data_IF_409298798580
#
_entry.id   IF_409298798580
#
_cell.length_a   1.000
_cell.length_b   1.000
_cell.length_c   1.000
_cell.angle_alpha   90.00
_cell.angle_beta   90.00
_cell.angle_gamma   90.00
#
_symmetry.space_group_name_H-M   'P 1'
#
loop_
_entity.id
_entity.type
_entity.pdbx_description
1 polymer ?
#
# COMPACT_ATOMS: atom_id res chain seq x y z
N UNK A 1 -11.07 -49.14 -10.60
CA UNK A 1 -11.18 -48.54 -9.76
C UNK A 1 -9.82 -48.25 -9.41
N UNK A 2 -8.96 -47.31 -10.06
CA UNK A 2 -7.25 -47.25 -9.80
C UNK A 2 -7.28 -46.00 -9.17
N UNK A 3 -7.26 -45.96 -7.49
CA UNK A 3 -6.92 -44.54 -6.46
C UNK A 3 -5.64 -44.29 -6.75
N UNK A 4 -5.34 -42.91 -7.83
CA UNK A 4 -4.52 -42.28 -7.98
C UNK A 4 -4.26 -41.79 -6.53
N UNK A 5 -3.25 -42.56 -6.12
CA UNK A 5 -2.26 -40.90 -5.02
C UNK A 5 -2.36 -39.81 -4.65
N UNK A 6 -3.56 -38.91 -4.49
CA UNK A 6 -3.30 -37.23 -3.96
C UNK A 6 -1.93 -37.37 -3.31
N UNK A 7 -0.84 -37.08 -4.01
CA UNK A 7 0.34 -36.42 -3.53
C UNK A 7 0.04 -35.72 -2.85
N UNK A 8 0.09 -35.36 -1.15
CA UNK A 8 0.33 -34.22 -0.28
C UNK A 8 1.69 -34.03 -0.37
N UNK A 9 1.92 -32.74 -1.48
CA UNK A 9 2.48 -31.79 -1.63
C UNK A 9 3.33 -31.22 -0.31
N UNK A 10 4.17 -31.86 0.10
CA UNK A 10 4.22 -31.42 1.85
C UNK A 10 4.71 -29.77 1.32
N UNK A 11 4.32 -29.03 1.80
CA UNK A 11 4.69 -27.51 1.85
C UNK A 11 6.06 -27.71 2.05
N UNK A 12 7.17 -27.71 1.27
CA UNK A 12 8.54 -27.35 1.42
C UNK A 12 8.62 -26.40 2.75
N UNK A 13 9.52 -26.66 3.66
CA UNK A 13 10.25 -26.34 4.94
C UNK A 13 10.44 -24.27 4.55
N UNK A 14 9.83 -23.20 4.57
CA UNK A 14 9.60 -22.16 4.17
C UNK A 14 10.83 -21.70 4.50
N UNK A 15 12.39 -21.82 3.71
CA UNK A 15 13.48 -21.66 4.42
C UNK A 15 13.74 -20.33 5.30
N UNK A 16 14.25 -20.20 6.39
CA UNK A 16 14.22 -19.57 7.23
C UNK A 16 14.81 -18.31 6.43
N UNK A 17 14.22 -16.90 7.43
CA UNK A 17 14.98 -15.65 6.79
C UNK A 17 16.58 -15.56 7.12
N UNK A 18 17.44 -15.30 6.35
CA UNK A 18 18.19 -15.42 6.53
C UNK A 18 18.87 -14.25 7.37
N UNK A 19 20.11 -14.31 8.30
CA UNK A 19 20.13 -13.06 8.78
C UNK A 19 20.43 -11.52 8.06
N UNK A 20 20.61 -11.44 6.52
CA UNK A 20 20.92 -10.17 6.04
C UNK A 20 19.63 -9.25 5.84
N UNK A 21 18.87 -10.62 5.42
CA UNK A 21 17.49 -9.57 5.10
C UNK A 21 16.51 -9.78 6.11
N UNK A 22 16.52 -10.18 6.62
CA UNK A 22 16.06 -9.56 8.28
C UNK A 22 16.67 -8.29 8.81
N UNK A 23 17.89 -8.03 8.85
CA UNK A 23 18.28 -6.74 9.31
C UNK A 23 18.10 -5.82 8.51
N UNK A 24 18.28 -5.90 7.07
CA UNK A 24 17.72 -5.33 5.71
C UNK A 24 15.76 -4.30 6.18
N UNK A 25 15.33 -5.58 6.34
CA UNK A 25 13.62 -5.52 6.87
C UNK A 25 13.57 -4.60 7.89
N UNK A 26 14.76 -4.69 8.90
CA UNK A 26 14.34 -4.03 10.05
C UNK A 26 14.56 -2.32 10.27
N UNK A 27 16.01 -2.13 9.43
CA UNK A 27 16.42 -0.96 8.48
C UNK A 27 15.30 -0.22 7.87
N UNK A 28 14.78 -0.96 6.81
CA UNK A 28 13.59 -0.30 6.44
C UNK A 28 12.67 -0.07 6.57
N UNK A 29 12.11 -0.78 7.66
CA UNK A 29 10.88 -0.53 8.50
C UNK A 29 11.17 1.07 9.21
N UNK A 30 12.58 0.82 10.11
CA UNK A 30 12.91 1.77 10.80
C UNK A 30 13.02 3.05 10.12
N UNK A 31 13.11 2.98 9.13
CA UNK A 31 13.43 4.20 8.40
C UNK A 31 12.57 4.79 7.71
N UNK A 32 11.37 3.58 7.65
CA UNK A 32 9.64 3.82 6.74
C UNK A 32 9.09 4.48 8.05
N UNK A 33 8.92 4.13 9.05
CA UNK A 33 8.62 4.44 10.61
C UNK A 33 9.16 6.09 10.90
N UNK A 34 10.47 6.21 10.81
CA UNK A 34 10.83 7.37 11.81
C UNK A 34 10.19 8.49 10.48
N UNK A 35 10.72 7.97 8.99
CA UNK A 35 10.47 9.43 8.31
C UNK A 35 9.10 9.92 7.99
N UNK A 36 7.91 8.43 8.33
CA UNK A 36 6.59 8.98 8.28
C UNK A 36 5.93 9.55 9.29
N UNK A 37 6.95 9.62 11.01
CA UNK A 37 6.41 10.06 12.16
C UNK A 37 6.70 11.74 11.67
N UNK A 38 8.34 11.69 10.96
CA UNK A 38 8.93 13.15 11.02
C UNK A 38 8.13 13.63 10.39
N UNK A 39 7.47 13.60 8.84
CA UNK A 39 6.69 14.35 8.02
C UNK A 39 5.55 14.13 8.39
N UNK A 40 4.64 13.25 9.49
CA UNK A 40 3.44 13.13 9.72
C UNK A 40 3.36 14.61 10.80
N UNK A 41 4.29 14.43 11.67
CA UNK A 41 4.45 15.85 12.29
C UNK A 41 4.42 17.14 11.79
N UNK A 42 5.32 17.13 11.01
CA UNK A 42 5.78 18.43 10.33
C UNK A 42 4.40 18.81 9.38
N UNK A 43 3.29 17.68 8.98
CA UNK A 43 1.50 17.87 8.23
C UNK A 43 1.01 19.07 9.34
N UNK A 44 1.05 17.92 10.60
CA UNK A 44 0.45 18.30 11.51
C UNK A 44 0.77 19.93 12.00
N UNK A 45 2.08 20.29 11.65
CA UNK A 45 2.73 21.49 12.37
C UNK A 45 2.10 22.87 11.10
N UNK A 46 1.83 22.09 10.26
CA UNK A 46 1.11 22.77 8.46
C UNK A 46 0.03 23.07 8.75
N UNK A 47 -1.02 22.46 9.62
CA UNK A 47 -2.08 22.63 10.03
C UNK A 47 -3.31 21.28 9.03
N UNK A 48 -1.84 20.68 8.99
CA UNK A 48 -2.60 19.48 7.70
C UNK A 48 -3.01 18.20 8.52
N UNK A 49 -4.13 16.65 7.85
CA UNK A 49 -3.76 15.66 8.76
C UNK A 49 -2.43 14.74 9.01
N UNK A 50 -2.17 14.18 9.74
CA UNK A 50 -0.86 13.71 9.54
C UNK A 50 -0.83 12.79 8.58
N UNK A 51 -1.83 11.64 8.29
CA UNK A 51 -2.04 11.13 7.50
C UNK A 51 -1.05 12.08 5.51
N UNK A 52 -1.13 13.44 5.27
CA UNK A 52 -0.88 13.30 4.38
C UNK A 52 0.48 13.54 4.39
N UNK A 53 1.45 14.05 5.50
CA UNK A 53 2.95 13.60 5.55
C UNK A 53 3.07 12.13 5.48
N UNK A 54 2.23 11.35 5.94
CA UNK A 54 2.80 9.94 5.92
C UNK A 54 2.80 9.51 4.71
N UNK A 55 1.53 9.71 3.77
CA UNK A 55 1.63 9.18 1.91
C UNK A 55 2.85 10.05 1.42
N UNK A 56 2.95 11.62 2.19
CA UNK A 56 4.03 11.97 1.57
C UNK A 56 5.29 11.05 1.40
N UNK A 57 5.54 10.37 2.43
CA UNK A 57 6.92 9.59 2.52
C UNK A 57 6.79 8.84 1.56
N UNK A 58 6.24 7.88 1.48
CA UNK A 58 5.61 7.16 0.43
C UNK A 58 6.19 7.26 -0.75
N UNK A 59 5.76 8.66 -0.71
CA UNK A 59 6.30 9.27 -2.43
C UNK A 59 7.93 9.82 -2.76
N UNK A 60 8.58 10.30 -1.56
CA UNK A 60 9.23 10.66 -1.25
C UNK A 60 10.35 9.47 -0.98
N UNK A 61 10.11 8.25 -0.55
CA UNK A 61 10.66 7.42 -0.14
C UNK A 61 11.02 6.32 -1.89
N UNK A 62 9.59 6.34 -2.43
CA UNK A 62 9.59 5.64 -3.56
C UNK A 62 11.04 5.70 -4.74
N UNK A 63 10.79 4.55 -5.60
CA UNK A 63 11.64 4.52 -6.14
C UNK A 63 11.35 6.11 -7.31
N UNK A 64 9.86 6.41 -7.54
CA UNK A 64 10.13 7.35 -8.63
C UNK A 64 10.96 9.17 -8.32
N UNK A 65 10.97 9.31 -6.76
CA UNK A 65 11.50 10.55 -5.87
C UNK A 65 13.14 9.82 -5.81
N UNK A 66 12.87 9.48 -4.73
CA UNK A 66 14.18 9.05 -4.00
C UNK A 66 15.13 7.84 -5.00
N UNK A 67 14.59 6.54 -5.90
CA UNK A 67 15.40 6.69 -7.10
C UNK A 67 16.05 7.15 -7.97
N UNK A 68 15.56 8.29 -8.36
CA UNK A 68 15.85 9.64 -9.46
C UNK A 68 16.92 10.42 -8.41
N UNK A 69 16.57 10.69 -7.45
CA UNK A 69 17.60 11.57 -6.84
C UNK A 69 18.71 11.01 -6.53
N UNK A 70 18.31 9.78 -5.80
CA UNK A 70 19.92 9.28 -5.25
C UNK A 70 19.80 7.49 -5.45
N UNK A 71 20.14 7.43 -6.73
CA UNK A 71 19.92 6.05 -7.07
C UNK A 71 21.17 5.21 -6.40
N UNK A 72 21.91 5.24 -5.72
CA UNK A 72 23.26 4.53 -4.78
C UNK A 72 22.64 4.45 -3.71
N UNK A 73 21.65 5.59 -2.77
CA UNK A 73 21.63 5.59 -1.46
C UNK A 73 20.20 4.49 -1.79
N UNK A 74 19.42 4.53 -2.49
CA UNK A 74 17.99 3.66 -2.64
C UNK A 74 18.67 2.58 -2.69
N UNK A 75 19.48 1.93 -4.03
CA UNK A 75 19.61 0.62 -3.83
C UNK A 75 20.66 0.23 -2.85
N UNK A 76 20.80 0.93 -1.80
CA UNK A 76 21.61 0.36 -0.55
C UNK A 76 20.52 0.20 0.79
N UNK A 77 19.17 1.16 0.07
CA UNK A 77 18.11 1.38 1.93
C UNK A 77 17.01 -0.22 1.32
N UNK A 78 16.76 -0.19 -0.23
CA UNK A 78 15.79 -0.56 -0.77
C UNK A 78 16.26 -1.57 -2.44
N UNK A 79 17.18 -2.52 -1.96
CA UNK A 79 17.78 -3.25 -2.93
C UNK A 79 16.84 -3.80 -3.78
N UNK A 80 16.94 -4.10 -4.68
CA UNK A 80 15.83 -4.49 -6.03
C UNK A 80 16.16 -6.10 -5.92
N UNK A 81 15.67 -7.05 -5.10
CA UNK A 81 15.31 -8.01 -5.01
C UNK A 81 13.70 -8.33 -4.48
N UNK A 82 13.30 -9.31 -5.36
CA UNK A 82 11.85 -9.66 -5.25
C UNK A 82 11.84 -9.81 -4.35
N UNK A 83 12.47 -10.67 -3.46
CA UNK A 83 12.02 -11.27 -1.88
C UNK A 83 12.04 -10.64 -0.94
N UNK A 84 12.84 -9.17 -1.21
CA UNK A 84 12.87 -8.13 0.07
C UNK A 84 11.87 -7.41 -0.26
N UNK A 85 11.22 -6.91 -1.31
CA UNK A 85 9.85 -6.44 -1.64
C UNK A 85 8.57 -6.91 -1.28
N UNK A 86 8.67 -8.71 -1.32
CA UNK A 86 7.89 -9.24 -0.91
C UNK A 86 7.51 -9.14 0.53
N UNK A 87 8.44 -9.13 1.52
CA UNK A 87 8.22 -8.93 2.97
C UNK A 87 7.86 -7.73 2.99
N UNK A 88 8.31 -6.75 2.85
CA UNK A 88 7.88 -4.84 2.93
C UNK A 88 6.23 -5.39 2.30
N UNK A 89 5.81 -5.62 1.35
CA UNK A 89 4.27 -5.71 1.31
C UNK A 89 3.32 -6.29 2.06
N UNK A 90 4.03 -7.14 2.45
CA UNK A 90 3.26 -8.75 3.59
C UNK A 90 3.21 -7.99 4.88
N UNK A 91 4.09 -7.14 4.79
CA UNK A 91 4.11 -6.16 6.48
C UNK A 91 3.30 -5.27 6.14
N UNK A 92 2.92 -4.49 4.98
CA UNK A 92 2.01 -3.39 4.51
C UNK A 92 0.89 -3.96 3.88
N UNK A 93 0.47 -4.92 3.73
CA UNK A 93 -1.08 -5.40 3.76
C UNK A 93 -1.51 -5.70 5.30
N UNK A 94 -0.62 -6.44 6.11
CA UNK A 94 -0.78 -6.65 7.51
C UNK A 94 -1.22 -5.45 7.99
N UNK A 95 -0.44 -4.11 7.83
CA UNK A 95 -0.98 -2.76 8.14
C UNK A 95 -2.29 -2.41 8.32
N UNK A 96 -2.14 -2.34 6.91
CA UNK A 96 -3.61 -2.19 5.87
C UNK A 96 -4.59 -2.59 6.92
N UNK A 97 -4.71 -4.00 6.43
CA UNK A 97 -5.53 -5.18 7.23
C UNK A 97 -6.02 -4.34 8.71
N UNK A 98 -4.62 -4.54 9.41
CA UNK A 98 -5.04 -3.77 11.04
C UNK A 98 -6.32 -2.07 10.97
N UNK A 99 -5.54 -1.74 9.90
CA UNK A 99 -5.66 -0.23 9.62
C UNK A 99 -7.24 -0.33 9.56
N UNK A 100 -7.82 -1.12 8.82
CA UNK A 100 -9.19 -1.71 7.81
C UNK A 100 -10.15 -1.97 8.97
N UNK A 101 -9.54 -3.08 10.26
CA UNK A 101 -9.83 -3.61 10.76
C UNK A 101 -10.69 -2.64 11.93
N UNK A 102 -9.48 -2.10 12.55
CA UNK A 102 -9.80 -0.53 13.68
C UNK A 102 -10.72 0.34 13.35
N UNK A 103 -10.86 0.51 11.96
CA UNK A 103 -11.70 1.47 11.38
C UNK A 103 -12.80 0.96 11.72
N UNK A 104 -12.96 -0.76 10.85
CA UNK A 104 -14.58 -1.18 10.79
C UNK A 104 -15.11 -1.14 11.90
N UNK A 105 -14.35 -1.24 13.28
CA UNK A 105 -14.37 -1.25 14.58
C UNK A 105 -14.84 -0.14 15.22
N UNK A 106 -14.57 0.93 14.82
CA UNK A 106 -15.08 2.40 15.03
C UNK A 106 -16.19 2.89 14.18
N UNK A 107 -17.03 2.19 13.07
CA UNK A 107 -17.80 2.51 12.45
C UNK A 107 -18.90 2.04 13.74
N UNK A 108 -20.19 2.86 13.67
CA UNK A 108 -21.27 2.90 13.85
C UNK A 108 -22.53 2.08 13.15
N UNK A 109 -21.93 0.36 13.57
CA UNK A 109 -23.16 -0.35 13.26
C UNK A 109 -24.88 0.17 13.08
N UNK A 110 -25.12 0.60 14.56
CA UNK A 110 -26.51 1.42 14.49
C UNK A 110 -26.64 2.26 13.28
N UNK A 111 -25.98 2.97 13.23
CA UNK A 111 -26.17 4.64 12.28
C UNK A 111 -26.47 4.14 10.74
N UNK A 112 -25.48 2.60 10.52
CA UNK A 112 -25.24 2.48 8.82
C UNK A 112 -26.58 1.96 8.64
N UNK A 113 -26.77 1.36 9.75
CA UNK A 113 -28.52 0.26 9.16
C UNK A 113 -29.61 0.80 9.60
N UNK A 114 -29.48 2.14 10.22
CA UNK A 114 -30.69 2.72 10.24
C UNK A 114 -30.98 3.92 8.89
N UNK A 115 -29.83 4.02 8.32
CA UNK A 115 -29.75 4.96 7.05
C UNK A 115 -29.37 4.08 6.13
N UNK A 116 -29.55 2.65 5.94
CA UNK A 116 -28.49 1.83 4.87
C UNK A 116 -28.76 2.14 3.57
N UNK A 117 -29.95 2.57 3.20
CA UNK A 117 -30.35 3.36 1.37
C UNK A 117 -29.40 4.96 1.74
N UNK A 118 -29.40 5.73 2.06
CA UNK A 118 -28.77 6.71 2.00
C UNK A 118 -27.22 6.49 2.39
N UNK A 119 -27.05 5.54 2.98
CA UNK A 119 -24.91 5.31 3.15
C UNK A 119 -24.72 4.61 1.87
N UNK A 120 -26.04 3.68 1.56
CA UNK A 120 -25.20 3.04 0.14
C UNK A 120 -25.11 4.03 -0.95
N UNK A 121 -26.08 4.70 -1.25
CA UNK A 121 -25.84 5.40 -2.28
C UNK A 121 -24.96 6.99 -2.45
N UNK A 122 -24.26 7.50 -0.83
CA UNK A 122 -22.94 8.16 -0.83
C UNK A 122 -21.95 7.19 -0.73
N UNK A 123 -22.02 5.94 -0.49
CA UNK A 123 -20.60 5.21 -0.76
C UNK A 123 -20.78 4.84 -1.79
N UNK A 124 -21.93 4.70 -3.06
CA UNK A 124 -21.82 4.59 -3.97
C UNK A 124 -21.66 5.14 -5.12
N UNK A 125 -21.79 6.67 -5.09
CA UNK A 125 -21.58 7.60 -5.65
C UNK A 125 -20.44 8.30 -5.55
N UNK A 126 -19.99 8.24 -3.77
CA UNK A 126 -18.28 8.58 -3.71
C UNK A 126 -17.20 7.89 -4.20
N UNK A 127 -17.52 6.58 -4.65
CA UNK A 127 -16.68 5.58 -5.38
C UNK A 127 -17.00 5.67 -6.72
N UNK A 128 -17.92 5.56 -7.16
CA UNK A 128 -18.39 4.89 -8.56
C UNK A 128 -17.80 7.07 -10.03
N UNK A 129 -18.27 8.28 -8.94
CA UNK A 129 -18.30 9.51 -9.90
C UNK A 129 -16.56 9.59 -9.77
N UNK A 130 -15.50 9.27 -8.80
CA UNK A 130 -14.12 9.87 -9.03
C UNK A 130 -13.58 8.02 -9.70
N UNK A 131 -13.95 6.89 -9.71
CA UNK A 131 -13.94 5.92 -10.81
C UNK A 131 -14.27 5.85 -11.99
N UNK A 132 -15.32 6.59 -12.60
CA UNK A 132 -15.80 6.96 -13.68
C UNK A 132 -15.34 8.14 -14.26
N UNK A 133 -14.41 9.28 -13.60
CA UNK A 133 -13.79 10.52 -14.10
C UNK A 133 -12.43 9.65 -14.27
N UNK A 134 -12.20 8.91 -13.51
CA UNK A 134 -10.67 7.97 -14.23
C UNK A 134 -10.69 7.59 -15.27
N UNK A 135 -11.86 6.55 -15.14
CA UNK A 135 -11.72 5.33 -16.32
C UNK A 135 -12.23 7.16 -17.88
N UNK A 136 -12.91 8.08 -17.79
CA UNK A 136 -13.32 8.77 -18.66
C UNK A 136 -12.40 9.77 -19.14
N UNK A 137 -11.68 9.87 -17.95
CA UNK A 137 -10.04 10.58 -18.80
C UNK A 137 -9.15 9.56 -18.82
N UNK A 138 -8.94 8.59 -18.60
CA UNK A 138 -8.10 7.64 -19.11
C UNK A 138 -8.60 7.20 -20.78
N UNK A 139 -9.23 7.30 -21.58
CA UNK A 139 -10.30 6.74 -22.49
C UNK A 139 -10.02 8.11 -23.20
N UNK A 140 -10.05 9.33 -22.51
CA UNK A 140 -10.22 10.45 -23.65
C UNK A 140 -8.68 10.91 -23.76
N UNK A 141 -7.62 10.80 -22.91
CA UNK A 141 -6.60 10.80 -23.27
C UNK A 141 -5.16 10.06 -23.91
N UNK A 142 -5.95 8.71 -23.40
CA UNK A 142 -4.77 7.46 -24.10
C UNK A 142 -5.27 7.76 -25.80
N UNK A 143 -6.13 8.07 -26.25
CA UNK A 143 -5.84 8.07 -27.82
C UNK A 143 -5.28 9.19 -28.36
N UNK A 144 -4.91 10.40 -27.72
CA UNK A 144 -4.30 11.35 -27.88
C UNK A 144 -2.77 11.62 -27.53
N UNK A 145 -2.36 10.35 -26.76
CA UNK A 145 -0.80 10.33 -25.92
C UNK A 145 -0.05 8.68 -27.01
N UNK A 146 -0.68 7.88 -27.29
CA UNK A 146 0.15 6.75 -27.90
C UNK A 146 -0.21 6.74 -29.65
N UNK A 147 -0.76 7.51 -29.91
CA UNK A 147 -0.72 7.77 -31.39
C UNK A 147 -0.84 9.99 -31.87
N UNK A 148 0.20 9.89 -31.45
CA UNK A 148 0.27 11.41 -32.38
C UNK A 148 0.46 11.44 -33.69
N UNK A 149 -0.02 12.62 -34.26
CA UNK A 149 -0.68 13.19 -35.25
C UNK A 149 0.62 13.53 -36.39
#
# INVERSE_FOLDING_TARGET
MTTTPVALTAVAPVAPLGGHPAVLLLTQLAILIAAAHLLGRLARRLGMPAVVGELGVGVLLGPSVFGQLAPAASHWVFPPQAGQFHLLDSIALLGVLVLVGVTGMSLDFTLVRSKSATVAWISLLGLAIPLGLGVLTALTLTPRVLCPP
#
